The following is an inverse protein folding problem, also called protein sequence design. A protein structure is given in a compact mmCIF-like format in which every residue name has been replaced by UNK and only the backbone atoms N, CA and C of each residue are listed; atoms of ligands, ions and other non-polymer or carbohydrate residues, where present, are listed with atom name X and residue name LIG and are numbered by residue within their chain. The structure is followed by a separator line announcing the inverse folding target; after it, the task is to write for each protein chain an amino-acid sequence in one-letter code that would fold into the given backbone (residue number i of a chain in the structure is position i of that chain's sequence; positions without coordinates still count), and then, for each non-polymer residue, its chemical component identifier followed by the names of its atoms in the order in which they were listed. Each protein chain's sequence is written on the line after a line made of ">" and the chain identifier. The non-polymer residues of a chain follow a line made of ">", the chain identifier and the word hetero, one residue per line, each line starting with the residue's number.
data_IF_711769130717
#
_entry.id   IF_711769130717
#
_cell.length_a   1.000
_cell.length_b   1.000
_cell.length_c   1.000
_cell.angle_alpha   90.00
_cell.angle_beta   90.00
_cell.angle_gamma   90.00
#
_symmetry.space_group_name_H-M   'P 1'
#
loop_
_entity.id
_entity.type
_entity.pdbx_description
1 polymer ?
#
# COMPACT_ATOMS: atom_id res chain seq x y z
N UNK A 1 -61.34 -41.69 20.09
CA UNK A 1 -60.11 -41.43 21.51
C UNK A 1 -59.94 -40.46 20.89
N UNK A 2 -60.03 -38.84 21.28
CA UNK A 2 -59.15 -37.91 22.33
C UNK A 2 -58.06 -37.25 21.56
N UNK A 3 -58.15 -36.37 21.31
CA UNK A 3 -57.41 -34.94 20.93
C UNK A 3 -55.87 -34.86 22.16
N UNK A 4 -55.06 -34.05 21.59
CA UNK A 4 -54.00 -32.87 22.53
C UNK A 4 -52.58 -33.72 22.51
N UNK A 5 -51.38 -32.72 22.59
CA UNK A 5 -50.93 -31.65 21.91
C UNK A 5 -49.29 -31.53 21.69
N UNK A 6 -49.06 -30.10 21.05
CA UNK A 6 -47.79 -29.82 21.57
C UNK A 6 -46.23 -30.65 21.44
N UNK A 7 -45.22 -30.58 20.60
CA UNK A 7 -44.85 -28.91 20.39
C UNK A 7 -43.71 -29.25 19.34
N UNK A 8 -43.07 -28.21 18.60
CA UNK A 8 -42.14 -28.00 17.31
C UNK A 8 -40.96 -27.43 18.89
N UNK A 9 -40.02 -27.45 18.75
CA UNK A 9 -39.25 -26.94 19.03
C UNK A 9 -38.06 -26.90 17.62
N UNK A 10 -37.99 -25.58 17.12
CA UNK A 10 -37.81 -24.98 16.03
C UNK A 10 -36.07 -24.04 16.89
N UNK A 11 -34.89 -24.97 17.31
CA UNK A 11 -34.52 -23.81 17.47
C UNK A 11 -33.24 -22.95 16.77
N UNK A 12 -33.82 -21.51 16.91
CA UNK A 12 -33.75 -20.73 15.95
C UNK A 12 -32.51 -19.87 16.94
N UNK A 13 -31.14 -20.38 16.22
CA UNK A 13 -29.72 -19.66 17.15
C UNK A 13 -29.97 -18.00 16.88
N UNK A 14 -30.66 -17.30 17.16
CA UNK A 14 -30.45 -15.75 17.51
C UNK A 14 -29.34 -15.22 17.96
N UNK A 15 -28.15 -15.29 17.26
CA UNK A 15 -27.41 -14.31 17.55
C UNK A 15 -27.29 -13.19 17.79
N UNK A 16 -28.02 -12.94 19.04
CA UNK A 16 -27.97 -11.25 19.93
C UNK A 16 -26.92 -10.64 19.22
N UNK A 17 -26.39 -9.93 18.42
CA UNK A 17 -25.44 -8.85 17.82
C UNK A 17 -26.20 -7.81 18.92
N UNK A 18 -25.86 -7.29 20.14
CA UNK A 18 -26.10 -6.32 21.10
C UNK A 18 -25.13 -5.23 19.80
N UNK A 19 -25.89 -4.70 19.27
CA UNK A 19 -25.42 -3.37 18.59
C UNK A 19 -25.72 -2.32 19.89
N UNK A 20 -24.90 -1.86 20.63
CA UNK A 20 -25.25 -0.59 21.07
C UNK A 20 -23.21 -0.02 21.08
N UNK A 21 -23.47 0.78 20.12
CA UNK A 21 -22.25 1.82 20.10
C UNK A 21 -22.99 2.59 19.25
N UNK A 22 -23.72 3.96 19.77
CA UNK A 22 -23.75 5.30 18.89
C UNK A 22 -22.53 5.80 18.86
N UNK A 23 -21.63 5.59 19.21
CA UNK A 23 -20.48 6.36 18.31
C UNK A 23 -19.25 5.33 17.75
N UNK A 24 -19.90 4.54 16.48
CA UNK A 24 -19.08 3.79 15.50
C UNK A 24 -17.66 3.86 15.34
N UNK A 25 -17.06 4.60 16.41
CA UNK A 25 -15.36 4.04 16.16
C UNK A 25 -15.07 2.93 15.08
N UNK A 26 -14.80 2.97 13.86
CA UNK A 26 -14.05 1.94 13.44
C UNK A 26 -12.62 1.17 13.14
N UNK A 27 -12.42 0.44 13.08
CA UNK A 27 -11.04 -0.18 14.06
C UNK A 27 -10.59 -1.41 12.50
N UNK A 28 -9.82 -0.99 11.93
CA UNK A 28 -9.61 -1.89 10.67
C UNK A 28 -7.98 -1.66 10.37
N UNK A 29 -7.73 -3.01 9.57
CA UNK A 29 -6.20 -3.16 9.20
C UNK A 29 -5.74 -3.12 8.07
N UNK A 30 -5.42 -1.56 7.80
CA UNK A 30 -4.99 -0.69 6.83
C UNK A 30 -4.34 -2.22 5.66
N UNK A 31 -2.87 -2.71 6.09
CA UNK A 31 -2.78 -3.54 5.50
C UNK A 31 -1.74 -4.78 6.47
N UNK A 32 -1.81 -5.79 6.23
CA UNK A 32 -1.38 -6.78 6.50
C UNK A 32 -0.32 -7.21 5.74
N UNK A 33 1.43 -7.47 6.03
CA UNK A 33 1.96 -7.46 4.70
C UNK A 33 2.06 -8.62 5.01
N UNK A 34 1.48 -9.67 5.92
CA UNK A 34 2.19 -11.37 5.79
C UNK A 34 0.79 -11.77 4.50
N UNK A 35 0.33 -11.37 4.43
CA UNK A 35 -1.74 -11.56 2.86
C UNK A 35 -1.00 -10.54 1.90
N UNK A 36 -0.52 -9.76 2.08
CA UNK A 36 -0.55 -8.31 1.22
C UNK A 36 -0.46 -8.73 -0.67
N UNK A 37 0.70 -10.01 -0.68
CA UNK A 37 0.73 -10.48 -1.95
C UNK A 37 -0.07 -11.14 -2.20
N UNK A 38 -0.66 -11.98 -1.46
CA UNK A 38 -1.98 -12.95 -1.57
C UNK A 38 -3.19 -12.29 -2.31
N UNK A 39 -3.35 -11.29 -1.49
CA UNK A 39 -4.34 -10.08 -1.66
C UNK A 39 -4.61 -9.63 -3.05
N UNK A 40 -3.02 -9.01 -3.44
CA UNK A 40 -3.15 -8.57 -4.83
C UNK A 40 -3.30 -10.28 -6.35
N UNK A 41 -3.38 -10.79 -5.65
CA UNK A 41 -3.27 -12.00 -6.70
C UNK A 41 -4.46 -12.45 -7.01
N UNK A 42 -5.53 -11.69 -5.94
CA UNK A 42 -7.08 -11.68 -6.13
C UNK A 42 -7.81 -11.16 -6.78
N UNK A 43 -7.44 -10.12 -7.05
CA UNK A 43 -8.11 -8.64 -7.26
C UNK A 43 -7.54 -8.39 -8.75
N UNK A 44 -5.81 -8.67 -9.19
CA UNK A 44 -4.87 -8.25 -9.94
C UNK A 44 -4.86 -9.46 -11.09
N UNK A 45 -5.03 -9.41 -12.59
CA UNK A 45 -4.96 -10.75 -13.39
C UNK A 45 -3.13 -11.45 -13.06
N UNK A 46 -2.74 -12.26 -13.54
CA UNK A 46 -1.68 -12.91 -13.47
C UNK A 46 -0.69 -11.88 -14.58
N UNK A 47 0.02 -12.03 -15.11
CA UNK A 47 0.38 -11.55 -16.68
C UNK A 47 0.60 -12.89 -17.40
N UNK A 48 -0.88 -13.02 -17.95
CA UNK A 48 -0.41 -13.95 -19.25
C UNK A 48 0.22 -13.18 -20.69
N UNK A 49 1.94 -13.34 -20.44
CA UNK A 49 2.73 -12.76 -21.38
C UNK A 49 2.48 -12.20 -22.48
N UNK A 50 2.78 -10.94 -21.36
CA UNK A 50 3.63 -9.12 -22.01
C UNK A 50 2.60 -8.78 -23.43
N UNK A 51 1.71 -9.14 -23.93
CA UNK A 51 1.15 -8.52 -25.25
C UNK A 51 -0.01 -8.97 -25.55
N UNK A 52 -1.09 -8.19 -25.36
CA UNK A 52 -2.53 -8.37 -26.06
C UNK A 52 -2.17 -7.66 -27.45
N UNK A 53 -2.08 -8.24 -28.45
CA UNK A 53 -1.94 -7.84 -29.68
C UNK A 53 -2.95 -7.08 -30.38
N UNK A 54 -3.90 -5.94 -30.27
CA UNK A 54 -4.80 -5.35 -30.75
C UNK A 54 -4.73 -5.94 -32.25
N UNK A 55 -5.93 -6.09 -33.32
CA UNK A 55 -5.70 -6.41 -35.00
C UNK A 55 -5.38 -5.43 -35.83
N UNK A 56 -4.73 -4.18 -35.19
CA UNK A 56 -3.68 -3.18 -35.77
C UNK A 56 -2.23 -3.39 -35.39
N UNK A 57 -1.40 -4.53 -34.39
CA UNK A 57 -0.82 -4.65 -34.11
C UNK A 57 -0.07 -4.00 -33.04
N UNK A 58 -0.84 -3.05 -32.35
CA UNK A 58 -0.05 -2.35 -30.68
C UNK A 58 -0.48 -3.19 -29.78
N UNK A 59 0.68 -4.00 -28.92
CA UNK A 59 0.94 -4.17 -27.95
C UNK A 59 0.38 -3.75 -26.35
N UNK A 60 -0.77 -3.65 -25.96
CA UNK A 60 -0.92 -3.21 -24.02
C UNK A 60 -0.26 -4.07 -23.43
N UNK A 61 0.60 -3.68 -22.28
CA UNK A 61 0.74 -4.03 -21.38
C UNK A 61 -0.18 -3.84 -20.21
N UNK A 62 0.40 -4.98 -19.62
CA UNK A 62 -0.95 -4.55 -18.48
C UNK A 62 0.11 -5.19 -17.10
N UNK A 63 0.10 -4.25 -15.86
CA UNK A 63 0.61 -4.63 -15.07
C UNK A 63 -0.04 -5.32 -14.13
N UNK A 64 1.04 -6.27 -13.81
CA UNK A 64 0.65 -7.35 -12.93
C UNK A 64 0.72 -7.40 -11.50
N UNK A 65 -0.03 -8.28 -10.85
CA UNK A 65 -0.38 -8.36 -9.00
C UNK A 65 1.36 -8.44 -8.98
N UNK A 66 2.31 -9.25 -9.96
CA UNK A 66 3.53 -9.94 -9.34
C UNK A 66 4.57 -8.39 -9.17
N UNK A 67 4.01 -7.24 -9.78
CA UNK A 67 5.19 -5.98 -9.68
C UNK A 67 4.63 -5.25 -7.87
N UNK A 68 3.30 -5.67 -7.82
CA UNK A 68 2.85 -5.45 -6.62
C UNK A 68 3.29 -6.21 -5.11
N UNK A 69 3.97 -7.42 -5.69
CA UNK A 69 4.76 -8.29 -4.53
C UNK A 69 5.39 -6.97 -3.44
N UNK A 70 5.83 -7.81 -2.30
CA UNK A 70 6.64 -7.19 -0.99
C UNK A 70 8.16 -6.66 -1.58
N UNK A 71 8.72 -8.01 -2.57
CA UNK A 71 10.27 -8.10 -3.07
C UNK A 71 10.53 -7.03 -3.83
N UNK A 72 9.20 -6.24 -4.54
CA UNK A 72 9.28 -5.31 -6.21
C UNK A 72 8.88 -3.47 -5.37
N UNK A 73 9.04 -3.81 -4.05
CA UNK A 73 8.78 -1.87 -3.64
C UNK A 73 10.07 -1.59 -4.19
N UNK A 74 9.89 -0.21 -3.96
CA UNK A 74 11.09 0.51 -4.16
C UNK A 74 11.53 1.82 -3.42
N UNK A 75 12.52 1.92 -2.87
CA UNK A 75 12.93 2.76 -1.90
C UNK A 75 13.65 3.79 -2.74
N UNK A 76 12.96 5.16 -2.65
CA UNK A 76 13.24 6.19 -3.02
C UNK A 76 13.95 7.10 -2.38
N UNK A 77 15.59 7.46 -2.30
CA UNK A 77 16.19 7.97 -1.72
C UNK A 77 15.79 9.67 -2.04
N UNK A 78 16.03 10.79 -0.81
CA UNK A 78 16.12 12.16 -1.18
C UNK A 78 17.33 12.18 -2.27
N UNK A 79 17.16 13.35 -3.07
CA UNK A 79 17.99 13.64 -4.36
C UNK A 79 19.60 13.32 -3.93
N UNK A 80 19.74 14.53 -2.65
CA UNK A 80 21.10 14.69 -2.41
C UNK A 80 21.60 13.36 -2.06
N UNK A 81 21.09 11.81 -1.28
CA UNK A 81 21.42 10.86 -0.83
C UNK A 81 21.95 10.10 -1.93
N UNK A 82 20.77 10.37 -3.24
CA UNK A 82 21.18 9.42 -4.24
C UNK A 82 21.85 10.19 -5.36
N UNK A 83 22.29 11.34 -5.14
CA UNK A 83 23.45 11.73 -6.55
C UNK A 83 25.05 11.52 -5.47
N UNK A 84 24.55 11.24 -4.45
CA UNK A 84 25.99 11.17 -3.31
C UNK A 84 26.70 10.14 -3.74
N UNK A 85 26.08 8.73 -4.29
CA UNK A 85 27.33 7.55 -4.53
C UNK A 85 25.52 6.53 -5.62
N UNK A 86 25.65 5.62 -6.12
CA UNK A 86 25.72 4.55 -6.66
C UNK A 86 24.63 3.48 -5.52
N UNK A 87 25.89 3.47 -5.21
CA UNK A 87 26.16 2.26 -3.79
C UNK A 87 24.70 2.50 -3.09
N UNK A 88 24.06 3.71 -2.67
CA UNK A 88 23.08 4.29 -1.81
C UNK A 88 21.86 3.66 -2.32
N UNK A 89 22.21 3.93 -3.68
CA UNK A 89 20.56 3.42 -4.69
C UNK A 89 20.59 1.75 -4.46
N UNK A 90 21.89 1.28 -4.79
CA UNK A 90 22.02 -0.43 -4.78
C UNK A 90 21.57 -1.02 -3.99
N UNK A 91 22.07 -0.27 -2.64
CA UNK A 91 21.65 -1.36 -1.30
C UNK A 91 20.17 -1.24 -0.87
N UNK A 92 20.03 0.08 -1.08
CA UNK A 92 18.21 0.67 -0.92
C UNK A 92 17.33 -0.59 -1.61
N UNK A 93 16.60 -1.36 -0.33
CA UNK A 93 15.67 -2.12 -1.42
C UNK A 93 14.68 -2.79 -0.40
N UNK A 94 14.23 -3.06 -0.65
CA UNK A 94 12.87 -4.11 0.06
C UNK A 94 12.46 -5.73 -0.22
N UNK A 95 12.80 -6.81 0.43
CA UNK A 95 12.04 -8.17 0.96
C UNK A 95 11.39 -8.57 1.76
N UNK A 96 10.92 -9.75 1.13
CA UNK A 96 9.53 -10.61 1.80
C UNK A 96 11.27 -11.28 2.51
N UNK A 97 10.59 -11.12 4.17
CA UNK A 97 11.35 -11.45 4.76
C UNK A 97 10.30 -12.58 6.05
N UNK A 98 10.81 -13.97 6.24
CA UNK A 98 9.91 -14.60 7.17
C UNK A 98 10.58 -14.39 8.48
N UNK A 99 9.30 -14.26 9.22
CA UNK A 99 9.77 -13.82 10.85
C UNK A 99 9.29 -14.90 12.10
N UNK A 100 9.68 -15.61 12.59
CA UNK A 100 9.49 -16.72 13.91
C UNK A 100 8.30 -16.35 14.27
N UNK A 101 7.48 -14.84 14.72
CA UNK A 101 6.01 -14.28 15.32
C UNK A 101 5.46 -14.43 14.49
N UNK A 102 5.14 -13.71 13.24
CA UNK A 102 4.63 -12.96 12.57
C UNK A 102 4.29 -13.20 11.06
N UNK A 103 5.22 -14.35 10.66
CA UNK A 103 5.08 -14.82 9.39
C UNK A 103 6.01 -13.85 8.54
N UNK A 104 5.43 -13.81 7.47
CA UNK A 104 5.98 -12.54 6.53
C UNK A 104 5.94 -11.50 6.78
N UNK A 105 7.05 -10.77 6.31
CA UNK A 105 7.06 -9.36 7.00
C UNK A 105 7.61 -8.17 5.48
N UNK A 106 7.46 -7.05 5.65
CA UNK A 106 7.99 -6.03 4.39
C UNK A 106 9.83 -6.19 5.79
N UNK A 107 10.43 -6.32 5.08
CA UNK A 107 12.14 -5.89 5.03
C UNK A 107 12.51 -4.66 4.13
N UNK A 108 12.63 -3.70 5.01
CA UNK A 108 13.71 -2.46 4.40
C UNK A 108 15.00 -2.27 4.75
N UNK A 109 15.48 -2.55 3.58
CA UNK A 109 17.06 -1.96 3.95
C UNK A 109 17.17 -0.25 3.17
N UNK A 110 17.99 0.54 3.66
CA UNK A 110 17.88 1.68 3.22
C UNK A 110 19.41 2.21 3.89
N UNK A 111 20.47 2.26 2.61
CA UNK A 111 22.00 3.16 2.74
C UNK A 111 21.72 4.78 2.33
N UNK A 112 21.67 5.12 4.17
CA UNK A 112 22.19 6.25 3.52
C UNK A 112 23.38 6.68 3.45
N UNK A 113 23.46 8.32 3.30
CA UNK A 113 25.25 8.61 3.06
C UNK A 113 25.55 8.61 4.11
N UNK A 114 27.23 8.41 4.47
CA UNK A 114 27.66 8.53 5.44
C UNK A 114 28.16 9.66 6.39
N UNK A 115 27.31 10.58 5.66
CA UNK A 115 27.71 12.02 6.00
C UNK A 115 26.66 12.52 7.54
N UNK A 116 26.59 13.47 7.98
CA UNK A 116 25.93 14.03 8.86
C UNK A 116 25.07 15.00 8.45
N UNK A 117 24.35 15.04 7.29
CA UNK A 117 23.31 15.92 6.82
C UNK A 117 22.06 15.01 7.12
N UNK A 118 20.99 16.06 6.84
CA UNK A 118 20.03 15.30 6.99
C UNK A 118 18.73 14.63 5.90
N UNK A 119 18.40 13.19 5.58
CA UNK A 119 18.03 12.48 4.54
C UNK A 119 16.85 11.92 4.96
N UNK A 120 16.12 11.28 3.68
CA UNK A 120 14.75 10.76 3.95
C UNK A 120 14.70 9.45 2.39
N UNK A 121 14.28 8.84 3.43
CA UNK A 121 13.78 7.48 2.14
C UNK A 121 12.43 7.15 2.08
N UNK A 122 11.93 7.12 0.73
CA UNK A 122 10.24 6.55 0.51
C UNK A 122 10.32 5.55 0.26
N UNK A 123 9.75 4.06 0.89
CA UNK A 123 9.16 3.36 0.24
C UNK A 123 8.02 3.19 -0.01
N UNK A 124 8.00 2.38 -1.28
CA UNK A 124 6.24 2.34 -1.99
C UNK A 124 6.28 1.63 -2.75
N UNK A 125 5.19 0.90 -3.00
CA UNK A 125 5.22 0.38 -4.27
C UNK A 125 5.57 0.53 -5.87
N UNK A 126 5.75 0.07 -6.94
CA UNK A 126 5.92 0.92 -7.92
C UNK A 126 5.02 1.38 -9.02
N UNK A 127 3.43 0.98 -8.46
CA UNK A 127 2.57 2.18 -8.70
C UNK A 127 1.83 1.61 -7.35
N UNK A 128 0.69 2.74 -7.90
CA UNK A 128 -0.05 3.17 -6.59
C UNK A 128 -1.39 1.61 -6.79
N UNK A 129 -1.67 1.87 -5.48
CA UNK A 129 -2.83 -0.08 -5.22
C UNK A 129 -3.92 0.68 -5.86
N UNK A 130 -4.55 -0.05 -6.70
CA UNK A 130 -5.71 -0.11 -7.53
C UNK A 130 -6.45 0.07 -6.23
N UNK A 131 -7.98 1.04 -6.21
CA UNK A 131 -9.03 1.56 -5.95
C UNK A 131 -10.30 0.76 -6.26
N UNK A 132 -10.48 0.65 -7.11
CA UNK A 132 -11.57 0.24 -7.72
C UNK A 132 -10.80 -1.23 -9.26
N UNK A 133 -12.38 -1.92 -9.07
CA UNK A 133 -12.62 -2.84 -10.04
C UNK A 133 -13.19 -2.24 -11.65
N UNK A 134 -12.88 -2.40 -12.33
CA UNK A 134 -13.72 -2.53 -13.92
C UNK A 134 -15.30 -2.31 -13.79
N UNK A 135 -16.17 -2.31 -12.41
CA UNK A 135 -17.37 -2.58 -12.06
C UNK A 135 -17.72 -1.13 -10.93
N UNK A 136 -16.04 -0.62 -10.85
CA UNK A 136 -16.25 0.45 -9.82
C UNK A 136 -16.93 0.55 -8.25
N UNK A 137 -16.47 -0.92 -7.65
CA UNK A 137 -16.71 -1.49 -6.75
C UNK A 137 -14.64 -0.95 -6.16
N UNK A 138 -14.67 -1.16 -5.21
CA UNK A 138 -13.59 -1.05 -3.89
C UNK A 138 -13.06 -2.49 -4.36
N UNK A 139 -11.64 -2.31 -4.05
CA UNK A 139 -10.87 -3.60 -4.00
C UNK A 139 -9.93 -3.07 -3.44
N UNK A 140 -8.92 -4.28 -3.10
CA UNK A 140 -8.02 -3.87 -1.92
C UNK A 140 -8.51 -3.31 -0.32
N UNK A 141 -9.92 -3.48 -0.10
CA UNK A 141 -10.21 -3.05 1.17
C UNK A 141 -9.10 -3.95 1.88
N UNK A 142 -8.70 -3.28 3.02
CA UNK A 142 -7.33 -4.10 4.09
C UNK A 142 -5.98 -4.29 3.80
N UNK A 143 -6.00 -4.21 2.35
CA UNK A 143 -4.88 -4.51 1.25
C UNK A 143 -4.11 -2.99 0.91
N UNK A 144 -4.21 -1.68 1.75
CA UNK A 144 -3.61 -0.43 1.11
C UNK A 144 -4.78 0.45 1.28
N UNK A 145 -6.28 -0.03 1.13
CA UNK A 145 -7.14 0.95 0.92
C UNK A 145 -8.79 0.52 2.14
N UNK A 146 -8.01 2.10 2.93
CA UNK A 146 -9.91 2.26 3.52
C UNK A 146 -10.72 2.68 3.43
N UNK A 147 -12.38 2.31 4.19
CA UNK A 147 -13.24 3.22 2.74
C UNK A 147 -14.35 3.53 3.80
N UNK A 148 -14.51 4.45 3.44
CA UNK A 148 -15.84 5.08 4.41
C UNK A 148 -15.25 6.40 5.14
N UNK A 149 -14.12 6.37 4.84
CA UNK A 149 -13.41 7.47 5.84
C UNK A 149 -13.58 8.82 6.36
N UNK A 150 -14.39 9.22 7.07
CA UNK A 150 -14.32 10.79 7.80
C UNK A 150 -13.17 11.10 8.20
N UNK A 151 -12.96 11.10 9.72
CA UNK A 151 -11.64 11.35 10.36
C UNK A 151 -11.40 9.86 10.67
N UNK A 152 -9.97 10.42 10.62
CA UNK A 152 -8.59 9.28 11.83
C UNK A 152 -8.77 9.36 12.74
N UNK A 153 -8.89 8.81 13.94
CA UNK A 153 -8.60 8.68 15.15
C UNK A 153 -7.28 8.66 15.35
N UNK A 154 -7.00 7.34 15.06
CA UNK A 154 -5.46 6.68 15.42
C UNK A 154 -4.95 6.09 13.82
N UNK A 155 -3.29 5.75 13.49
CA UNK A 155 -3.40 4.82 13.17
C UNK A 155 -1.83 3.90 13.73
N UNK A 156 -1.85 2.61 13.54
CA UNK A 156 -1.22 2.07 14.96
C UNK A 156 -0.35 1.28 13.26
N UNK A 157 1.04 1.53 14.08
CA UNK A 157 2.13 0.67 13.07
C UNK A 157 3.44 -0.34 13.63
N UNK A 158 3.09 -1.90 13.16
CA UNK A 158 3.59 -3.04 13.96
C UNK A 158 4.84 -3.01 13.36
N UNK A 159 6.30 -2.38 14.23
CA UNK A 159 7.39 -2.06 13.17
C UNK A 159 8.49 -2.87 14.15
N UNK A 160 10.01 -3.56 14.03
CA UNK A 160 10.96 -3.63 14.16
C UNK A 160 11.87 -2.76 14.41
N UNK A 161 12.13 -2.46 15.02
CA UNK A 161 13.38 -1.30 15.63
C UNK A 161 14.52 -2.24 15.86
N UNK A 162 16.12 -1.43 15.25
CA UNK A 162 16.78 -2.05 15.50
C UNK A 162 17.95 -0.82 15.95
N UNK A 163 17.45 -0.08 17.02
CA UNK A 163 18.01 1.09 18.08
C UNK A 163 18.89 2.11 17.01
N UNK A 164 18.07 2.52 15.98
CA UNK A 164 18.39 3.24 14.97
C UNK A 164 17.44 4.43 15.31
N UNK A 165 18.54 5.80 15.63
CA UNK A 165 17.26 7.08 16.25
C UNK A 165 17.32 7.92 14.70
N UNK A 166 15.69 7.12 13.91
CA UNK A 166 15.69 7.37 12.58
C UNK A 166 13.98 7.25 13.00
N UNK A 167 13.53 8.38 12.27
CA UNK A 167 11.98 8.67 12.36
C UNK A 167 11.27 8.32 10.93
N UNK A 168 9.76 7.56 11.90
CA UNK A 168 8.97 7.28 10.61
C UNK A 168 7.78 7.93 10.41
N UNK A 169 7.69 8.13 9.20
CA UNK A 169 6.17 8.55 8.45
C UNK A 169 5.16 7.82 8.03
N UNK A 170 3.72 7.78 7.67
CA UNK A 170 3.43 6.98 7.14
C UNK A 170 2.64 7.73 5.95
N UNK A 171 2.46 8.17 5.37
CA UNK A 171 1.68 8.88 3.73
C UNK A 171 0.36 7.72 2.94
N UNK A 172 -0.68 8.26 3.22
CA UNK A 172 -1.71 8.24 2.95
C UNK A 172 -2.56 9.31 1.79
N UNK A 173 -2.82 8.65 1.06
CA UNK A 173 -3.82 9.57 -0.21
C UNK A 173 -5.16 9.47 -0.29
N UNK A 174 -5.94 10.55 -0.30
CA UNK A 174 -7.30 10.71 -0.13
C UNK A 174 -8.04 10.57 -1.65
N UNK A 175 -9.27 10.32 -1.33
CA UNK A 175 -10.20 10.21 -3.17
C UNK A 175 -9.42 11.69 -3.40
N UNK A 176 -9.27 12.65 -3.35
CA UNK A 176 -8.64 13.70 -4.06
C UNK A 176 -7.25 13.92 -4.77
N UNK A 177 -6.60 12.88 -4.68
CA UNK A 177 -5.00 13.03 -4.94
C UNK A 177 -4.29 13.62 -3.33
N UNK A 178 -4.86 14.41 -3.08
CA UNK A 178 -3.93 14.93 -1.12
C UNK A 178 -3.04 13.76 -1.06
N UNK A 179 -2.06 14.32 -0.26
CA UNK A 179 -1.08 12.90 0.18
C UNK A 179 -1.17 13.81 2.06
N UNK A 180 -0.96 12.74 2.62
CA UNK A 180 -1.07 13.14 3.79
C UNK A 180 -0.49 12.40 4.61
N UNK A 181 0.85 13.22 5.55
CA UNK A 181 1.98 12.52 5.75
C UNK A 181 1.15 12.45 7.42
N UNK A 182 1.48 11.15 8.12
CA UNK A 182 1.25 10.78 9.38
C UNK A 182 2.45 10.32 10.33
N UNK A 183 3.04 11.16 11.19
CA UNK A 183 4.32 11.01 12.15
C UNK A 183 4.59 10.16 13.22
N UNK A 184 4.89 9.19 13.10
CA UNK A 184 5.13 8.12 14.42
C UNK A 184 6.24 8.32 15.44
N UNK A 185 7.27 9.58 15.26
CA UNK A 185 8.94 9.44 16.45
C UNK A 185 9.59 8.33 15.77
N UNK A 186 10.52 8.50 16.90
CA UNK A 186 11.72 7.22 16.42
C UNK A 186 11.73 6.25 16.38
N UNK A 187 12.64 5.42 15.64
CA UNK A 187 12.74 4.10 15.63
C UNK A 187 14.27 3.50 16.90
N UNK A 188 14.20 4.52 18.18
CA UNK A 188 15.03 4.17 18.87
C UNK A 188 14.71 3.24 20.14
N UNK A 189 14.63 1.77 19.60
CA UNK A 189 14.06 0.88 20.20
C UNK A 189 14.49 -0.54 19.54
N UNK A 190 15.04 -1.87 19.77
CA UNK A 190 15.30 -2.77 19.87
C UNK A 190 13.93 -3.62 19.96
N UNK A 191 13.97 -4.62 18.63
CA UNK A 191 12.64 -5.29 18.30
C UNK A 191 11.36 -4.92 17.84
N UNK A 192 10.58 -5.59 17.91
CA UNK A 192 8.86 -5.01 17.99
C UNK A 192 8.47 -4.68 18.99
N UNK A 193 7.70 -3.59 18.16
CA UNK A 193 7.31 -2.60 18.78
C UNK A 193 5.39 -2.05 18.05
N UNK A 194 4.34 -1.36 18.32
CA UNK A 194 3.40 -0.73 17.95
C UNK A 194 3.88 0.80 18.07
N UNK A 195 4.10 1.67 17.41
CA UNK A 195 3.69 2.92 17.22
C UNK A 195 2.61 3.53 16.65
N UNK A 196 1.96 4.52 17.46
CA UNK A 196 0.73 5.05 17.42
C UNK A 196 0.89 6.70 16.82
N UNK A 197 0.47 6.97 16.03
CA UNK A 197 0.11 8.52 15.72
C UNK A 197 -1.46 8.61 16.08
N UNK A 198 -1.44 9.45 16.92
CA UNK A 198 -3.04 9.71 17.51
C UNK A 198 -3.68 11.27 16.95
N UNK A 199 -4.54 11.36 16.30
CA UNK A 199 -4.81 12.99 15.98
C UNK A 199 -5.31 13.83 17.19
N UNK A 200 -4.67 14.64 17.40
CA UNK A 200 -4.79 15.78 18.85
C UNK A 200 -5.99 16.25 18.68
N UNK A 201 -6.85 16.50 17.16
CA UNK A 201 -7.87 17.34 17.22
C UNK A 201 -9.05 16.42 17.07
N UNK A 202 -9.10 15.01 17.16
CA UNK A 202 -10.23 13.97 17.01
C UNK A 202 -11.39 14.34 18.49
N UNK A 203 -12.03 14.55 17.91
CA UNK A 203 -13.03 14.32 19.12
C UNK A 203 -13.67 13.30 19.14
N UNK A 204 -14.24 12.70 20.36
CA UNK A 204 -14.88 11.54 20.38
C UNK A 204 -16.25 11.48 21.04
N UNK A 205 -17.33 12.91 20.70
CA UNK A 205 -18.52 13.19 21.28
C UNK A 205 -18.65 13.98 20.10
N UNK A 206 -19.45 12.77 19.13
CA UNK A 206 -20.10 13.63 18.10
C UNK A 206 -21.19 14.65 17.85
N UNK A 207 -21.78 15.28 19.15
CA UNK A 207 -22.35 16.56 19.41
C UNK A 207 -21.59 17.58 19.65
N UNK A 208 -20.71 17.31 19.65
CA UNK A 208 -19.61 18.55 19.64
C UNK A 208 -19.04 18.65 18.58
N UNK A 209 -19.38 17.67 17.58
CA UNK A 209 -18.32 18.27 16.17
C UNK A 209 -19.53 18.60 15.53
N UNK A 210 -19.23 19.85 14.94
CA UNK A 210 -19.79 20.50 14.01
C UNK A 210 -20.40 19.36 12.64
N UNK A 211 -21.29 19.26 12.77
CA UNK A 211 -21.71 18.52 11.67
C UNK A 211 -22.00 18.95 10.55
N UNK A 212 -21.25 18.75 9.47
CA UNK A 212 -21.54 19.56 8.40
C UNK A 212 -22.37 18.60 7.09
N UNK A 213 -22.96 19.05 6.60
CA UNK A 213 -24.29 18.01 6.01
C UNK A 213 -23.71 18.08 4.58
N UNK A 214 -22.23 17.50 3.65
CA UNK A 214 -22.39 17.54 2.41
C UNK A 214 -23.01 17.04 1.62
N UNK A 215 -23.57 17.44 0.28
CA UNK A 215 -24.24 16.14 -0.49
C UNK A 215 -23.07 15.05 -0.80
N UNK A 216 -23.13 13.86 -0.81
CA UNK A 216 -22.39 12.92 -1.13
C UNK A 216 -22.26 12.80 -2.46
N UNK A 217 -23.67 12.66 -3.48
CA UNK A 217 -23.14 12.21 -4.74
C UNK A 217 -23.63 13.53 -5.69
N UNK A 218 -22.75 13.87 -6.42
CA UNK A 218 -22.08 12.81 -7.24
C UNK A 218 -20.69 12.56 -7.06
N UNK A 219 -20.42 12.87 -5.74
CA UNK A 219 -18.65 12.12 -5.23
C UNK A 219 -18.94 11.01 -4.92
N UNK A 220 -17.90 10.42 -4.69
CA UNK A 220 -17.51 8.85 -4.35
C UNK A 220 -17.55 8.76 -3.15
N UNK A 221 -17.87 7.72 -2.20
CA UNK A 221 -17.50 7.49 -0.79
C UNK A 221 -15.93 7.86 -0.44
N UNK A 222 -15.93 8.91 0.70
CA UNK A 222 -14.24 8.92 0.92
C UNK A 222 -13.50 7.93 1.49
N UNK A 223 -12.20 7.83 0.76
CA UNK A 223 -10.98 6.66 1.22
C UNK A 223 -9.81 7.51 1.30
N UNK A 224 -9.50 6.76 1.80
CA UNK A 224 -7.98 6.59 1.94
C UNK A 224 -6.90 5.41 1.56
N UNK A 225 -5.93 5.55 0.67
CA UNK A 225 -4.94 4.90 0.24
C UNK A 225 -3.48 4.18 0.43
N UNK A 226 -3.04 3.82 0.92
CA UNK A 226 -1.29 3.52 1.23
C UNK A 226 -0.73 4.17 0.24
N UNK A 227 -0.15 5.35 0.23
CA UNK A 227 0.76 6.09 -0.69
C UNK A 227 2.36 5.32 -0.50
N UNK A 228 3.07 5.97 0.62
CA UNK A 228 4.41 5.45 1.11
C UNK A 228 4.65 5.64 2.41
N UNK A 229 5.62 4.64 2.89
CA UNK A 229 6.04 4.73 4.19
C UNK A 229 7.28 5.50 4.41
N UNK A 230 7.69 6.63 5.21
CA UNK A 230 8.49 7.38 4.91
C UNK A 230 10.13 7.15 6.46
N UNK A 231 11.26 7.31 6.05
CA UNK A 231 12.25 6.76 7.22
C UNK A 231 12.98 8.29 7.07
N UNK A 232 13.05 9.33 8.15
CA UNK A 232 13.71 10.20 8.14
C UNK A 232 15.16 9.99 8.83
N UNK A 233 16.46 10.71 8.40
CA UNK A 233 17.48 10.70 9.32
C UNK A 233 17.78 12.07 9.53
N UNK A 234 18.25 12.05 11.13
CA UNK A 234 18.24 13.14 11.56
C UNK A 234 19.67 13.68 11.08
N UNK A 235 20.23 15.06 11.48
CA UNK A 235 21.39 15.16 10.46
C UNK A 235 22.38 14.71 11.65
N UNK A 236 22.09 14.89 13.06
CA UNK A 236 23.04 14.70 14.22
C UNK A 236 23.69 13.44 13.88
N UNK A 237 23.22 12.23 12.72
CA UNK A 237 23.64 10.58 13.51
C UNK A 237 24.61 10.71 12.11
N UNK A 238 25.21 9.90 12.23
CA UNK A 238 25.94 9.27 10.41
C UNK A 238 25.15 8.34 9.77
N UNK A 239 25.17 8.31 8.43
CA UNK A 239 24.58 7.69 7.94
C UNK A 239 25.08 5.78 7.85
N UNK A 240 24.89 5.02 7.16
CA UNK A 240 24.90 3.73 6.65
C UNK A 240 23.89 3.10 6.46
N UNK A 241 23.70 2.01 6.67
CA UNK A 241 22.79 0.66 6.43
C UNK A 241 22.04 0.87 7.60
N UNK A 242 20.65 1.02 6.98
CA UNK A 242 19.65 1.34 8.18
C UNK A 242 18.41 -0.27 7.60
N UNK A 243 18.06 -1.02 8.62
CA UNK A 243 17.33 -2.15 8.35
C UNK A 243 16.16 -2.02 9.58
N UNK A 244 14.93 -2.33 8.85
CA UNK A 244 13.70 -2.25 9.66
C UNK A 244 13.05 -3.40 9.00
N UNK A 245 12.15 -3.82 9.99
CA UNK A 245 10.91 -4.80 9.62
C UNK A 245 9.43 -4.32 9.84
N UNK A 246 8.30 -4.39 9.23
CA UNK A 246 6.97 -4.00 9.24
C UNK A 246 6.18 -4.61 9.02
N UNK A 247 5.29 -5.43 10.19
CA UNK A 247 4.09 -6.44 9.78
C UNK A 247 2.65 -6.02 9.42
N UNK A 248 2.76 -4.62 9.91
CA UNK A 248 1.15 -4.17 9.51
C UNK A 248 0.91 -2.76 9.81
N UNK A 249 -0.33 -1.94 9.64
CA UNK A 249 -0.94 -1.09 9.77
C UNK A 249 -2.19 -0.93 10.02
N UNK A 250 -2.51 -0.60 11.41
CA UNK A 250 -3.88 -0.64 11.30
C UNK A 250 -4.48 0.58 11.32
N UNK A 251 -5.54 1.00 11.50
CA UNK A 251 -6.30 2.47 11.26
C UNK A 251 -7.63 2.52 12.22
N UNK A 252 -7.63 3.80 12.75
CA UNK A 252 -9.59 3.56 14.05
C UNK A 252 -9.59 5.28 13.41
N UNK A 253 -11.18 4.94 12.43
CA UNK A 253 -11.37 6.13 12.07
C UNK A 253 -12.70 5.86 12.80
N UNK A 254 -13.73 7.61 12.50
CA UNK A 254 -14.95 7.52 12.25
C UNK A 254 -15.35 7.53 11.14
N UNK A 255 -16.77 6.77 10.50
CA UNK A 255 -17.30 6.37 9.46
C UNK A 255 -17.59 7.98 8.69
N UNK A 256 -18.10 7.80 7.73
CA UNK A 256 -18.36 8.92 6.77
C UNK A 256 -20.11 8.81 6.61
N UNK A 257 -20.39 7.44 6.61
CA UNK A 257 -21.72 7.49 6.55
C UNK A 257 -22.01 6.24 7.54
N UNK A 258 -23.27 6.24 8.40
CA UNK A 258 -23.54 5.09 9.22
C UNK A 258 -24.57 4.62 8.87
N UNK A 259 -25.00 4.89 7.37
CA UNK A 259 -26.12 4.11 6.91
C UNK A 259 -27.41 4.74 6.64
N UNK A 260 -27.65 5.98 5.32
CA UNK A 260 -28.91 6.57 4.71
C UNK A 260 -29.29 5.37 3.65
N UNK A 261 -30.42 4.08 4.33
CA UNK A 261 -31.08 3.37 2.85
C UNK A 261 -32.00 4.08 2.33
N UNK A 262 -31.57 4.70 1.54
CA UNK A 262 -32.52 5.83 0.39
C UNK A 262 -33.19 5.25 0.23
N UNK A 263 -34.36 5.34 -0.03
CA UNK A 263 -35.55 4.39 -1.14
C UNK A 263 -35.42 4.47 -2.34
N UNK A 264 -34.28 5.38 -3.40
CA UNK A 264 -33.70 5.56 -4.42
C UNK A 264 -32.73 5.45 -4.76
N UNK A 265 -31.81 4.31 -5.55
CA UNK A 265 -30.20 4.35 -5.71
C UNK A 265 -29.36 4.97 -6.94
N UNK A 266 -29.82 6.09 -6.49
CA UNK A 266 -29.06 7.38 -7.17
C UNK A 266 -27.92 6.68 -8.51
N UNK A 267 -26.72 5.59 -8.05
CA UNK A 267 -26.28 5.48 -8.72
C UNK A 267 -26.47 3.80 -9.69
N UNK A 268 -27.63 3.70 -9.53
CA UNK A 268 -27.81 2.46 -10.46
C UNK A 268 -28.80 3.62 -11.51
N UNK A 269 -29.51 4.66 -11.70
CA UNK A 269 -29.77 5.59 -12.05
C UNK A 269 -29.35 6.43 -13.06
N UNK A 270 -28.24 7.28 -12.47
CA UNK A 270 -27.55 7.56 -13.18
C UNK A 270 -26.04 7.13 -13.57
N UNK A 271 -25.56 6.43 -12.92
CA UNK A 271 -24.60 5.76 -13.44
C UNK A 271 -23.60 7.27 -13.58
N UNK A 272 -23.39 7.99 -12.83
CA UNK A 272 -22.47 8.96 -12.61
C UNK A 272 -20.49 8.45 -12.40
N UNK A 273 -20.59 7.59 -10.82
CA UNK A 273 -19.54 7.36 -10.13
C UNK A 273 -18.90 6.13 -10.97
N UNK A 274 -20.16 5.39 -11.35
CA UNK A 274 -19.75 4.11 -12.68
C UNK A 274 -18.27 4.72 -13.58
N UNK A 275 -19.03 5.76 -13.87
CA UNK A 275 -18.31 6.56 -15.26
C UNK A 275 -16.93 7.12 -14.97
N UNK A 276 -17.17 7.90 -14.14
CA UNK A 276 -15.90 8.58 -13.68
C UNK A 276 -14.76 7.71 -12.99
N UNK A 277 -15.42 6.58 -12.59
CA UNK A 277 -14.40 5.77 -11.69
C UNK A 277 -13.45 4.67 -12.62
N UNK A 278 -14.42 4.84 -13.84
CA UNK A 278 -14.09 3.92 -15.01
C UNK A 278 -12.79 4.60 -15.75
N UNK A 279 -13.39 5.94 -15.96
CA UNK A 279 -12.53 7.00 -16.35
C UNK A 279 -11.44 7.18 -15.81
N UNK A 280 -11.32 7.71 -14.79
CA UNK A 280 -10.19 7.24 -13.74
C UNK A 280 -9.40 6.18 -13.71
N UNK A 281 -9.69 5.36 -13.50
CA UNK A 281 -8.94 3.89 -13.80
C UNK A 281 -8.14 3.43 -14.98
N UNK A 282 -8.56 4.40 -15.75
CA UNK A 282 -8.55 3.75 -17.51
C UNK A 282 -7.35 5.51 -17.71
N UNK A 283 -7.20 5.88 -16.57
CA UNK A 283 -6.22 6.78 -16.79
C UNK A 283 -4.67 6.65 -15.82
N UNK A 284 -5.28 6.33 -15.13
CA UNK A 284 -4.46 5.57 -14.06
C UNK A 284 -3.44 4.68 -14.93
N UNK A 285 -4.32 3.52 -15.40
CA UNK A 285 -4.01 2.30 -16.40
C UNK A 285 -3.31 2.66 -17.40
N UNK A 286 -3.29 3.56 -18.12
CA UNK A 286 -2.21 4.09 -19.45
C UNK A 286 -1.07 4.49 -18.55
N UNK A 287 -1.62 5.69 -17.66
CA UNK A 287 0.34 5.73 -17.44
C UNK A 287 1.01 4.90 -17.01
N UNK A 288 0.21 3.72 -16.03
CA UNK A 288 1.12 2.65 -15.59
C UNK A 288 1.77 1.67 -16.47
N UNK A 289 0.84 1.63 -17.65
CA UNK A 289 0.90 0.59 -19.07
C UNK A 289 1.75 1.68 -19.85
N UNK A 290 2.07 2.66 -19.77
CA UNK A 290 4.09 3.49 -20.39
C UNK A 290 4.58 3.19 -19.65
N UNK A 291 4.47 3.50 -18.41
CA UNK A 291 5.40 4.11 -17.66
C UNK A 291 6.21 2.23 -17.59
N UNK A 292 5.09 1.12 -17.69
CA UNK A 292 5.59 0.01 -17.07
C UNK A 292 6.32 -0.91 -18.73
N UNK A 293 6.24 -0.07 -19.70
CA UNK A 293 6.91 -0.84 -21.21
C UNK A 293 7.74 -0.14 -21.35
N UNK A 294 8.47 0.98 -20.62
CA UNK A 294 9.47 1.79 -20.70
C UNK A 294 10.15 1.08 -19.31
N UNK A 295 10.43 0.68 -18.55
CA UNK A 295 11.24 -0.04 -17.49
C UNK A 295 10.95 -1.35 -18.25
N UNK A 296 10.08 -2.33 -18.39
CA UNK A 296 10.26 -3.56 -19.49
C UNK A 296 11.32 -3.18 -20.24
N UNK A 297 11.85 -2.07 -21.28
CA UNK A 297 12.70 -1.82 -22.18
C UNK A 297 14.08 -1.83 -21.61
N UNK A 298 13.91 -0.98 -20.35
CA UNK A 298 14.95 -0.73 -19.54
C UNK A 298 15.94 -2.00 -19.28
N UNK A 299 14.57 -2.74 -18.55
CA UNK A 299 15.28 -4.40 -18.50
C UNK A 299 15.81 -5.29 -18.87
N UNK A 300 15.20 -5.53 -20.26
CA UNK A 300 15.60 -6.15 -21.49
C UNK A 300 17.39 -5.63 -22.06
N UNK A 301 17.28 -4.25 -22.15
CA UNK A 301 18.22 -3.13 -22.56
C UNK A 301 19.56 -3.50 -21.84
N UNK A 302 19.28 -3.89 -19.89
CA UNK A 302 20.13 -4.08 -19.29
C UNK A 302 20.61 -5.13 -19.21
N UNK A 303 19.45 -6.22 -19.26
CA UNK A 303 19.99 -7.80 -19.66
C UNK A 303 20.76 -7.99 -20.88
N UNK A 304 20.57 -7.61 -21.94
CA UNK A 304 21.26 -7.98 -23.31
C UNK A 304 23.04 -6.94 -23.33
N UNK A 305 22.83 -5.73 -22.17
CA UNK A 305 24.20 -5.00 -21.93
C UNK A 305 24.94 -6.25 -21.61
N UNK A 306 24.88 -6.77 -19.99
CA UNK A 306 25.30 -7.81 -19.11
C UNK A 306 25.64 -8.79 -20.06
N UNK A 307 25.12 -9.60 -20.71
CA UNK A 307 25.19 -10.89 -21.66
C UNK A 307 26.48 -10.46 -22.23
N UNK A 308 26.53 -9.32 -23.02
CA UNK A 308 27.51 -8.80 -24.12
C UNK A 308 29.44 -8.94 -22.60
N UNK A 309 28.91 -7.89 -21.70
CA UNK A 309 29.92 -8.28 -20.59
C UNK A 309 30.27 -9.47 -20.49
N UNK A 310 29.67 -10.54 -19.92
CA UNK A 310 29.97 -11.63 -19.67
C UNK A 310 30.65 -12.52 -20.64
N UNK A 311 30.35 -12.14 -22.23
CA UNK A 311 31.25 -12.64 -23.53
C UNK A 311 32.99 -12.33 -23.22
N UNK A 312 32.51 -10.76 -23.56
CA UNK A 312 33.57 -10.12 -23.29
C UNK A 312 34.80 -10.73 -22.00
N UNK A 313 34.26 -11.06 -20.73
CA UNK A 313 35.26 -11.15 -19.93
C UNK A 313 35.87 -12.84 -20.36
N UNK A 314 34.91 -13.47 -20.16
CA UNK A 314 34.70 -15.07 -20.56
C UNK A 314 36.61 -15.15 -21.90
N UNK A 315 36.23 -14.39 -22.75
CA UNK A 315 36.43 -13.95 -24.35
C UNK A 315 37.88 -13.77 -23.62
N UNK A 316 38.39 -12.95 -22.86
CA UNK A 316 39.65 -12.29 -22.36
C UNK A 316 40.71 -13.18 -21.56
N UNK A 317 39.28 -13.98 -20.65
CA UNK A 317 40.20 -14.91 -19.68
C UNK A 317 40.41 -16.17 -20.76
N UNK A 318 40.09 -16.42 -21.86
CA UNK A 318 40.62 -17.53 -22.54
C UNK A 318 42.23 -17.48 -23.26
N UNK A 319 42.00 -16.08 -23.62
CA UNK A 319 43.21 -15.10 -24.70
C UNK A 319 44.66 -15.17 -23.37
N UNK A 320 44.01 -15.04 -22.16
CA UNK A 320 45.25 -14.65 -21.06
C UNK A 320 45.76 -16.23 -20.64
N UNK A 321 44.75 -17.26 -20.87
CA UNK A 321 45.38 -18.69 -20.65
C UNK A 321 46.13 -19.60 -21.86
N UNK A 322 45.82 -18.84 -23.35
CA UNK A 322 46.72 -19.34 -24.56
C UNK A 322 48.50 -18.58 -24.11
N UNK A 323 48.46 -17.19 -23.82
CA UNK A 323 49.21 -16.61 -23.59
C UNK A 323 50.06 -17.47 -22.15
N UNK A 324 49.95 -18.62 -21.58
CA UNK A 324 50.72 -19.08 -20.74
C UNK A 324 51.27 -20.48 -20.95
#
# INVERSE_FOLDING_TARGET
>A
MKRLYIGILLLVVFSVLSVTNLNAIVKETLMDFSKADDNFMKYMPEPKETYDTNEQGTYKVYVSASEYFLDNWRVDLASSAKNMSIDNVVNSYTKKVESANYGYVLGVRVRFPKGTMPSYAVVKPNFPIPVYDEKGKFINVNNGVAVNVNEIKSITVRIAGRNYPYQLAIRLMDRDFNIHEYFFGDLFFQGWKSLVWSNPNFVDNERLKILKRDPLYPKSIPFYRFDSLVVYKPPQVSGGDFITYIQSIDIEYSPFLIEPADDIDDESVWQILAKETLRRKNIEQARMSDFFELLLRERKRLQSMYNELLQETKSQETKSSTNK
#
